data_IF_905348660801
#
_entry.id   IF_905348660801
#
_cell.length_a   1.000
_cell.length_b   1.000
_cell.length_c   1.000
_cell.angle_alpha   90.00
_cell.angle_beta   90.00
_cell.angle_gamma   90.00
#
_symmetry.space_group_name_H-M   'P 1'
#
loop_
_entity.id
_entity.type
_entity.pdbx_description
1 polymer ?
#
# COMPACT_ATOMS: atom_id res chain seq x y z
N UNK A 1 6.12 1.96 -24.33
CA UNK A 1 5.60 1.23 -25.08
C UNK A 1 5.04 1.74 -26.32
N UNK A 2 4.37 0.71 -27.31
CA UNK A 2 3.97 0.57 -28.85
C UNK A 2 2.75 0.95 -28.07
N UNK A 3 2.10 2.23 -28.34
CA UNK A 3 0.45 2.37 -28.29
C UNK A 3 -0.23 2.28 -29.55
N UNK A 4 0.09 2.25 -30.52
CA UNK A 4 -0.35 2.20 -32.25
C UNK A 4 -1.52 1.76 -32.08
N UNK A 5 -1.48 0.64 -31.91
CA UNK A 5 -2.58 -0.33 -32.58
C UNK A 5 -4.19 0.70 -31.03
N UNK A 6 -3.71 0.98 -29.69
CA UNK A 6 -4.91 1.67 -29.29
C UNK A 6 -5.12 3.45 -30.24
N UNK A 7 -4.24 4.38 -30.30
CA UNK A 7 -4.09 5.17 -31.00
C UNK A 7 -5.68 5.02 -32.99
N UNK A 8 -5.01 3.96 -33.06
CA UNK A 8 -5.76 3.83 -34.38
C UNK A 8 -7.30 3.27 -34.07
N UNK A 9 -7.40 2.36 -32.77
CA UNK A 9 -8.88 1.88 -32.81
C UNK A 9 -9.35 2.88 -31.69
N UNK A 10 -8.76 3.74 -30.83
CA UNK A 10 -9.60 4.62 -30.25
C UNK A 10 -8.19 5.60 -29.31
N UNK A 11 -8.79 6.79 -30.81
CA UNK A 11 -8.13 7.82 -30.75
C UNK A 11 -8.25 8.76 -29.32
N UNK A 12 -9.50 8.50 -28.68
CA UNK A 12 -9.56 9.60 -27.15
C UNK A 12 -9.10 8.64 -26.24
N UNK A 13 -9.53 8.01 -26.19
CA UNK A 13 -8.30 6.62 -25.19
C UNK A 13 -7.14 6.83 -25.16
N UNK A 14 -6.47 6.67 -26.22
CA UNK A 14 -4.95 6.99 -26.36
C UNK A 14 -4.42 8.50 -25.84
N UNK A 15 -5.62 9.64 -26.43
CA UNK A 15 -4.66 11.17 -26.06
C UNK A 15 -4.81 10.88 -24.26
N UNK A 16 -5.71 10.20 -23.12
CA UNK A 16 -6.25 10.31 -22.15
C UNK A 16 -4.90 9.46 -21.64
N UNK A 17 -4.42 8.08 -22.09
CA UNK A 17 -2.80 7.33 -21.63
C UNK A 17 -1.81 8.19 -22.02
N UNK A 18 -1.76 8.99 -23.33
CA UNK A 18 -0.91 10.10 -23.46
C UNK A 18 -0.45 11.40 -22.39
N UNK A 19 -1.51 11.99 -22.19
CA UNK A 19 -1.96 12.60 -21.08
C UNK A 19 -1.50 12.23 -20.03
N UNK A 20 -1.62 11.18 -19.04
CA UNK A 20 -0.97 10.57 -18.09
C UNK A 20 0.02 10.40 -18.31
N UNK A 21 0.57 9.86 -19.34
CA UNK A 21 1.70 9.52 -19.67
C UNK A 21 3.04 11.08 -19.07
N UNK A 22 2.15 12.20 -19.70
CA UNK A 22 3.02 13.33 -19.44
C UNK A 22 2.96 13.93 -17.87
N UNK A 23 1.90 13.57 -17.59
CA UNK A 23 1.72 14.06 -16.39
C UNK A 23 3.12 13.33 -15.51
N UNK A 24 2.91 12.00 -15.41
CA UNK A 24 3.74 11.25 -14.51
C UNK A 24 5.30 11.80 -14.75
N UNK A 25 5.38 12.47 -15.88
CA UNK A 25 7.22 12.73 -16.06
C UNK A 25 7.51 14.00 -15.67
N UNK A 26 6.46 14.93 -15.38
CA UNK A 26 6.16 16.08 -15.37
C UNK A 26 5.94 16.77 -13.64
N UNK A 27 5.42 15.45 -13.19
CA UNK A 27 4.72 15.55 -11.78
C UNK A 27 5.87 14.73 -10.13
N UNK A 28 6.11 15.91 -9.34
CA UNK A 28 6.76 14.83 -8.28
C UNK A 28 5.62 14.32 -7.56
N UNK A 29 5.42 12.71 -7.62
CA UNK A 29 5.05 11.62 -7.26
C UNK A 29 5.21 11.38 -5.94
N UNK A 30 4.21 11.61 -4.99
CA UNK A 30 4.65 11.83 -3.30
C UNK A 30 3.21 10.95 -2.92
N UNK A 31 2.31 10.21 -3.36
CA UNK A 31 1.23 9.62 -2.84
C UNK A 31 1.95 8.32 -2.34
N UNK A 32 2.18 8.14 -1.24
CA UNK A 32 2.84 6.69 -0.38
C UNK A 32 2.21 5.46 -0.92
N UNK A 33 1.33 5.47 -1.55
CA UNK A 33 0.88 4.01 -1.71
C UNK A 33 1.01 3.89 -3.01
N UNK A 34 1.58 4.86 -4.13
CA UNK A 34 1.99 4.97 -5.36
C UNK A 34 3.55 4.27 -5.72
N UNK A 35 4.05 4.00 -7.10
CA UNK A 35 5.00 3.28 -8.07
C UNK A 35 5.04 3.40 -9.64
N UNK A 36 6.48 3.02 -9.29
CA UNK A 36 6.29 3.25 -11.49
C UNK A 36 7.03 1.81 -11.60
N UNK A 37 6.53 1.11 -12.16
CA UNK A 37 6.76 -0.20 -12.43
C UNK A 37 7.96 -0.54 -13.22
N UNK A 38 8.37 -1.59 -13.15
CA UNK A 38 9.42 -2.26 -14.63
C UNK A 38 9.02 -2.28 -15.85
N UNK A 39 9.66 -2.13 -16.86
CA UNK A 39 8.90 -2.59 -18.25
C UNK A 39 8.73 -3.82 -18.42
N UNK A 40 9.32 -5.01 -17.84
CA UNK A 40 9.24 -6.46 -17.48
C UNK A 40 8.07 -6.56 -17.29
N UNK A 41 7.43 -5.90 -16.15
CA UNK A 41 6.28 -5.95 -15.49
C UNK A 41 5.20 -5.42 -16.65
N UNK A 42 5.11 -4.42 -16.97
CA UNK A 42 4.00 -4.09 -17.60
C UNK A 42 3.69 -4.79 -18.94
N UNK A 43 5.05 -5.03 -19.47
CA UNK A 43 4.86 -6.37 -20.36
C UNK A 43 4.12 -7.82 -20.37
N UNK A 44 4.39 -8.19 -18.83
CA UNK A 44 3.55 -9.49 -18.89
C UNK A 44 2.12 -8.65 -18.60
N UNK A 45 2.21 -7.49 -17.98
CA UNK A 45 0.64 -7.17 -17.98
C UNK A 45 -0.19 -7.05 -19.40
N UNK A 46 0.58 -6.58 -20.44
CA UNK A 46 0.36 -6.64 -21.50
C UNK A 46 0.10 -7.73 -22.40
N UNK A 47 0.23 -9.03 -21.78
CA UNK A 47 0.76 -10.49 -22.56
C UNK A 47 -0.79 -11.18 -22.85
N UNK A 48 -0.58 -11.66 -23.72
CA UNK A 48 -1.57 -13.36 -24.05
C UNK A 48 -2.23 -13.57 -23.19
N UNK A 49 -1.72 -13.67 -22.07
CA UNK A 49 -2.24 -14.84 -20.66
C UNK A 49 -3.10 -14.06 -20.27
N UNK A 50 -3.79 -12.75 -21.01
CA UNK A 50 -5.14 -11.99 -20.41
C UNK A 50 -6.15 -13.01 -21.33
N UNK A 51 -6.04 -13.58 -22.44
CA UNK A 51 -7.16 -14.46 -23.38
C UNK A 51 -7.63 -15.69 -22.46
N UNK A 52 -6.59 -16.42 -21.53
CA UNK A 52 -6.51 -17.59 -21.35
C UNK A 52 -7.50 -17.89 -19.75
N UNK A 53 -8.91 -18.89 -19.73
CA UNK A 53 -9.52 -18.86 -18.96
C UNK A 53 -8.81 -19.99 -17.50
N UNK A 54 -8.84 -20.02 -16.94
CA UNK A 54 -8.04 -20.38 -15.41
C UNK A 54 -8.58 -21.45 -14.79
N UNK A 55 -9.87 -21.14 -14.30
CA UNK A 55 -10.45 -21.34 -13.28
C UNK A 55 -10.00 -22.91 -12.37
N UNK A 56 -10.06 -22.44 -11.38
CA UNK A 56 -8.63 -23.86 -10.24
C UNK A 56 -8.15 -23.30 -10.07
N UNK A 57 -6.99 -24.33 -9.69
CA UNK A 57 -5.29 -23.96 -9.57
C UNK A 57 -4.37 -24.70 -10.07
N UNK A 58 -3.19 -24.52 -10.39
CA UNK A 58 -2.56 -25.18 -10.81
C UNK A 58 -2.75 -26.84 -11.03
N UNK A 59 -2.51 -27.48 -11.95
CA UNK A 59 -2.90 -29.28 -12.15
C UNK A 59 -4.32 -29.23 -11.81
N UNK A 60 -5.33 -28.63 -11.16
CA UNK A 60 -6.48 -28.44 -10.99
C UNK A 60 -7.22 -27.83 -11.43
N UNK A 61 -7.42 -27.20 -12.71
CA UNK A 61 -8.22 -26.70 -14.07
C UNK A 61 -9.24 -27.30 -14.05
N UNK A 62 -10.23 -26.27 -14.29
CA UNK A 62 -11.70 -26.49 -14.67
C UNK A 62 -11.75 -26.42 -16.36
N UNK A 63 -10.39 -25.83 -17.18
CA UNK A 63 -10.79 -25.91 -18.39
C UNK A 63 -9.28 -26.19 -18.40
N UNK A 64 -9.20 -27.00 -19.88
CA UNK A 64 -8.81 -27.73 -20.44
C UNK A 64 -7.22 -26.04 -20.91
N UNK A 65 -5.83 -26.45 -21.29
CA UNK A 65 -5.16 -25.72 -22.26
C UNK A 65 -4.59 -24.77 -21.30
N UNK A 66 -4.50 -24.99 -20.05
CA UNK A 66 -3.62 -24.33 -18.77
C UNK A 66 -2.08 -24.23 -18.43
N UNK A 67 -1.43 -25.29 -19.06
CA UNK A 67 -0.31 -26.04 -18.91
C UNK A 67 0.62 -24.62 -19.04
N UNK A 68 0.74 -23.83 -19.41
CA UNK A 68 2.06 -22.62 -19.30
C UNK A 68 1.57 -21.24 -18.09
N UNK A 69 -0.30 -21.08 -18.39
CA UNK A 69 -0.29 -20.56 -17.15
C UNK A 69 -0.52 -21.15 -15.68
N UNK A 70 -0.59 -22.44 -15.34
CA UNK A 70 0.43 -23.32 -14.31
C UNK A 70 1.55 -22.97 -13.90
N UNK A 71 2.32 -22.69 -14.88
CA UNK A 71 3.81 -22.40 -14.66
C UNK A 71 4.10 -20.88 -13.89
N UNK A 72 2.85 -20.23 -14.95
CA UNK A 72 2.98 -18.71 -14.58
C UNK A 72 2.64 -18.10 -13.01
N UNK A 73 1.69 -19.45 -12.59
CA UNK A 73 1.05 -19.41 -11.98
C UNK A 73 1.98 -20.06 -10.02
N UNK A 74 2.69 -20.97 -10.67
CA UNK A 74 3.41 -21.43 -9.76
C UNK A 74 4.84 -21.07 -9.43
N UNK A 75 5.54 -20.15 -10.35
CA UNK A 75 6.69 -19.25 -10.28
C UNK A 75 6.25 -18.33 -9.70
N UNK A 76 4.64 -17.59 -9.75
CA UNK A 76 4.09 -16.36 -8.52
C UNK A 76 4.18 -16.91 -7.11
N UNK A 77 3.63 -18.03 -6.94
CA UNK A 77 3.50 -18.49 -5.85
C UNK A 77 4.79 -19.02 -4.86
N UNK A 78 5.66 -20.07 -5.58
CA UNK A 78 6.72 -20.40 -5.30
C UNK A 78 8.01 -19.12 -4.84
N UNK A 79 8.09 -18.06 -5.80
CA UNK A 79 8.52 -16.91 -5.71
C UNK A 79 7.92 -15.90 -4.60
N UNK A 80 6.75 -15.88 -4.28
CA UNK A 80 6.27 -15.06 -3.13
C UNK A 80 6.50 -15.91 -1.67
N UNK A 81 6.11 -17.33 -1.49
CA UNK A 81 6.89 -18.15 -0.46
C UNK A 81 8.55 -17.60 -0.47
N UNK A 82 9.06 -17.67 -1.06
CA UNK A 82 10.33 -17.52 -1.08
C UNK A 82 11.19 -16.40 -0.15
N UNK A 83 10.51 -14.98 -0.78
CA UNK A 83 10.37 -13.66 -0.69
C UNK A 83 10.40 -13.52 0.58
N UNK A 84 9.14 -14.10 1.73
CA UNK A 84 8.35 -13.80 2.74
C UNK A 84 8.45 -14.14 3.73
N UNK A 85 9.33 -15.95 3.10
CA UNK A 85 9.08 -16.92 4.21
C UNK A 85 7.89 -17.68 4.73
N UNK A 86 7.06 -17.74 3.41
CA UNK A 86 5.67 -18.02 3.84
C UNK A 86 5.67 -19.44 3.84
N UNK A 87 4.73 -20.70 4.13
CA UNK A 87 4.85 -21.93 3.94
C UNK A 87 3.21 -21.75 2.86
N UNK A 88 2.43 -21.43 2.97
CA UNK A 88 1.53 -20.82 1.42
C UNK A 88 1.84 -19.79 1.18
N UNK A 89 1.26 -19.04 -0.36
CA UNK A 89 1.23 -18.15 -1.18
C UNK A 89 -0.71 -18.22 -2.12
N UNK A 90 -0.98 -17.66 -1.91
CA UNK A 90 -2.17 -17.41 -3.12
C UNK A 90 -2.00 -16.05 -3.30
N UNK A 91 -1.60 -15.97 -5.23
CA UNK A 91 -1.45 -15.08 -5.85
C UNK A 91 -2.72 -15.13 -6.86
N UNK A 92 -3.90 -15.22 -6.54
CA UNK A 92 -4.84 -15.13 -7.24
C UNK A 92 -6.02 -13.65 -6.22
N UNK A 93 -6.05 -12.95 -5.56
CA UNK A 93 -6.97 -12.09 -5.24
C UNK A 93 -6.42 -10.64 -6.17
N UNK A 94 -7.60 -9.99 -7.11
CA UNK A 94 -7.39 -8.90 -7.59
C UNK A 94 -7.14 -7.99 -7.43
N UNK A 95 -7.13 -7.55 -6.04
CA UNK A 95 -6.84 -6.33 -4.82
C UNK A 95 -6.31 -7.06 -3.53
N UNK A 96 -6.09 -5.94 -2.87
CA UNK A 96 -5.56 -5.96 -1.54
C UNK A 96 -7.46 -6.36 -0.76
N UNK A 97 -7.81 -5.48 -1.16
CA UNK A 97 -9.46 -5.34 -0.53
C UNK A 97 -9.90 -6.65 -0.28
N UNK A 98 -9.88 -7.65 -1.78
CA UNK A 98 -10.35 -9.02 -2.39
C UNK A 98 -9.37 -10.05 -1.27
N UNK A 99 -8.25 -9.72 -1.27
CA UNK A 99 -7.61 -10.29 -0.20
C UNK A 99 -7.56 -10.57 1.38
N UNK A 100 -8.08 -9.19 1.91
CA UNK A 100 -9.10 -8.89 3.44
C UNK A 100 -10.33 -9.84 3.17
N UNK A 101 -10.91 -9.79 2.60
CA UNK A 101 -12.30 -10.19 2.07
C UNK A 101 -12.48 -12.06 2.43
N UNK A 102 -11.33 -12.21 1.14
CA UNK A 102 -10.97 -13.56 1.09
C UNK A 102 -10.98 -14.50 2.67
N UNK A 103 -10.00 -13.66 3.18
CA UNK A 103 -9.40 -14.30 4.34
C UNK A 103 -10.50 -14.02 5.56
N UNK A 104 -11.33 -13.03 5.07
CA UNK A 104 -12.47 -12.74 6.49
C UNK A 104 -13.59 -14.21 5.99
N UNK A 105 -14.31 -14.30 4.89
CA UNK A 105 -14.77 -15.37 4.52
C UNK A 105 -14.65 -16.60 4.75
N UNK A 106 -12.97 -16.83 4.84
CA UNK A 106 -12.61 -18.22 5.45
C UNK A 106 -12.66 -18.57 6.81
N UNK A 107 -12.32 -17.32 7.81
CA UNK A 107 -11.95 -17.92 9.19
C UNK A 107 -13.05 -17.02 10.15
N UNK A 108 -14.14 -16.43 9.06
CA UNK A 108 -15.29 -15.25 10.36
C UNK A 108 -16.45 -15.79 9.67
N UNK A 109 -17.29 -16.07 10.67
CA UNK A 109 -19.15 -16.10 10.24
C UNK A 109 -19.35 -14.65 10.46
N UNK A 110 -20.20 -14.32 9.54
CA UNK A 110 -21.24 -12.65 10.00
C UNK A 110 -21.72 -12.05 11.20
N UNK A 111 -20.94 -11.08 11.54
CA UNK A 111 -21.39 -10.84 13.25
C UNK A 111 -20.28 -11.28 13.62
N UNK A 112 -19.22 -11.86 13.57
CA UNK A 112 -18.17 -12.21 14.50
C UNK A 112 -17.50 -10.47 14.63
N UNK A 113 -16.75 -10.93 16.16
CA UNK A 113 -16.08 -9.40 16.41
C UNK A 113 -14.81 -9.54 16.15
N UNK A 114 -14.22 -8.44 15.29
CA UNK A 114 -13.14 -8.55 14.97
C UNK A 114 -12.60 -6.67 15.49
N UNK A 115 -10.98 -7.03 15.79
CA UNK A 115 -10.26 -6.06 16.28
C UNK A 115 -9.73 -5.20 15.20
N UNK A 116 -9.59 -4.02 14.71
CA UNK A 116 -9.24 -3.49 13.28
C UNK A 116 -8.73 -2.06 13.62
N UNK A 117 -7.71 -1.80 13.10
CA UNK A 117 -7.51 0.20 13.38
C UNK A 117 -7.91 1.02 12.55
N UNK A 118 -8.41 1.75 13.50
CA UNK A 118 -9.57 3.47 13.30
C UNK A 118 -9.19 4.03 11.69
N UNK A 119 -10.08 3.92 11.20
CA UNK A 119 -10.07 4.46 9.90
C UNK A 119 -9.11 6.01 9.79
N UNK A 120 -9.33 7.12 11.44
CA UNK A 120 -8.98 8.13 11.14
C UNK A 120 -7.29 8.16 11.85
N UNK A 121 -7.08 7.03 12.45
CA UNK A 121 -5.92 6.92 12.98
C UNK A 121 -4.77 5.84 12.25
N UNK A 122 -5.33 5.81 10.79
CA UNK A 122 -4.54 5.65 9.87
C UNK A 122 -4.34 3.93 9.13
N UNK A 123 -5.57 3.44 9.50
CA UNK A 123 -6.27 2.28 9.32
C UNK A 123 -6.53 1.90 7.69
N UNK A 124 -6.91 0.88 7.40
CA UNK A 124 -7.64 0.85 5.86
C UNK A 124 -8.76 0.79 5.99
N UNK A 125 -10.03 1.55 4.72
CA UNK A 125 -11.39 0.90 4.57
C UNK A 125 -11.96 -0.29 5.08
N UNK A 126 -10.94 -1.65 4.62
CA UNK A 126 -11.04 -3.04 4.46
C UNK A 126 -11.03 -3.53 5.62
N UNK A 127 -10.61 -2.46 6.83
CA UNK A 127 -10.40 -2.85 8.31
C UNK A 127 -11.46 -2.67 9.26
N UNK A 128 -12.84 -2.77 8.56
CA UNK A 128 -13.98 -2.54 9.53
C UNK A 128 -14.95 -1.33 9.23
N UNK A 129 -14.27 -0.67 8.04
CA UNK A 129 -15.29 0.80 7.65
C UNK A 129 -16.52 0.58 7.79
N UNK A 130 -17.57 1.46 8.24
CA UNK A 130 -19.12 1.41 8.30
C UNK A 130 -19.82 0.83 6.66
N UNK A 131 -18.81 1.82 5.86
CA UNK A 131 -19.14 1.67 4.22
C UNK A 131 -18.51 0.55 3.22
N UNK A 132 -17.86 0.06 3.98
CA UNK A 132 -17.00 -1.14 3.58
C UNK A 132 -17.70 -2.42 4.02
N UNK A 133 -17.53 -3.55 3.07
CA UNK A 133 -18.14 -4.92 3.53
C UNK A 133 -17.73 -5.32 4.66
N UNK A 134 -16.12 -5.34 5.04
CA UNK A 134 -15.93 -5.47 6.01
C UNK A 134 -16.77 -4.93 7.31
N UNK A 135 -16.76 -3.82 7.41
CA UNK A 135 -17.92 -3.30 8.80
C UNK A 135 -19.20 -3.40 8.29
N UNK A 136 -19.96 -4.34 6.93
CA UNK A 136 -20.99 -4.31 7.10
C UNK A 136 -21.53 -5.68 7.56
N UNK A 137 -20.63 -6.52 7.25
CA UNK A 137 -21.13 -8.54 7.77
C UNK A 137 -20.63 -8.58 8.62
N UNK A 138 -19.15 -8.06 9.55
CA UNK A 138 -18.23 -8.15 10.27
C UNK A 138 -18.91 -7.07 11.83
N UNK A 139 -18.70 -7.36 13.04
CA UNK A 139 -18.60 -6.55 14.01
C UNK A 139 -17.72 -5.76 14.39
N UNK A 140 -16.71 -5.29 13.51
CA UNK A 140 -15.62 -4.56 14.05
C UNK A 140 -15.28 -3.56 15.21
N UNK A 141 -14.75 -3.54 16.30
CA UNK A 141 -14.41 -2.58 16.94
C UNK A 141 -13.10 -1.72 16.63
N UNK A 142 -13.01 -0.87 16.83
CA UNK A 142 -11.54 0.05 16.47
C UNK A 142 -11.32 0.00 17.66
N UNK A 143 -9.42 -0.02 17.41
CA UNK A 143 -8.48 0.48 18.11
C UNK A 143 -7.71 2.14 17.43
N UNK A 144 -6.86 1.90 18.18
CA UNK A 144 -6.55 3.52 17.66
C UNK A 144 -5.25 3.49 18.30
N UNK A 145 -4.26 4.37 18.38
CA UNK A 145 -3.23 5.40 18.70
C UNK A 145 -3.20 6.25 19.26
N UNK A 146 -2.42 6.46 20.57
CA UNK A 146 -2.21 7.66 21.52
C UNK A 146 -2.44 8.98 20.91
N UNK A 147 -3.33 9.87 21.33
CA UNK A 147 -3.58 11.23 19.99
C UNK A 147 -2.12 11.78 20.91
N UNK A 148 -1.80 11.94 21.66
CA UNK A 148 -0.17 12.56 22.20
C UNK A 148 1.07 12.25 21.56
N UNK A 149 1.34 11.08 21.41
CA UNK A 149 2.36 10.51 21.01
C UNK A 149 2.19 10.14 19.13
N UNK A 150 1.04 9.89 18.94
CA UNK A 150 0.53 9.70 17.61
C UNK A 150 1.02 7.64 17.10
N UNK A 151 1.11 7.20 18.58
CA UNK A 151 1.78 5.60 18.31
C UNK A 151 0.49 4.99 18.83
N UNK A 152 0.48 3.93 18.36
CA UNK A 152 -0.40 2.34 19.01
C UNK A 152 -0.06 2.29 20.59
N UNK A 153 -1.31 1.94 20.86
CA UNK A 153 -1.39 1.84 22.57
C UNK A 153 -1.76 0.36 22.70
N UNK A 154 -0.56 -0.12 22.66
CA UNK A 154 -0.75 -1.94 22.88
C UNK A 154 -1.37 -2.52 24.08
N UNK A 155 -1.08 -1.50 24.69
CA UNK A 155 -1.95 -1.89 26.14
C UNK A 155 -3.43 -1.51 25.90
N UNK A 156 -3.96 -0.68 25.60
CA UNK A 156 -5.32 -0.23 24.93
C UNK A 156 -5.63 -1.19 24.23
N UNK A 157 -4.94 -1.96 23.26
CA UNK A 157 -5.28 -3.14 22.31
C UNK A 157 -5.39 -3.89 23.11
N UNK A 158 -4.76 -4.29 24.15
CA UNK A 158 -4.80 -5.45 24.78
C UNK A 158 -5.94 -5.85 25.83
N UNK A 159 -6.39 -4.45 26.18
CA UNK A 159 -7.67 -4.22 27.39
C UNK A 159 -8.80 -4.58 26.43
N UNK A 160 -9.02 -3.60 25.43
CA UNK A 160 -9.77 -3.82 23.88
C UNK A 160 -10.40 -5.72 23.77
N UNK A 161 -9.01 -6.18 23.39
CA UNK A 161 -8.83 -7.61 22.80
C UNK A 161 -9.75 -8.98 24.04
N UNK A 162 -9.10 -8.16 25.68
CA UNK A 162 -9.68 -9.27 26.39
C UNK A 162 -11.00 -8.88 26.98
N UNK A 163 -11.63 -7.88 26.95
CA UNK A 163 -13.08 -7.49 27.10
C UNK A 163 -13.82 -7.70 26.14
N UNK A 164 -13.59 -7.51 24.81
CA UNK A 164 -14.54 -8.09 23.16
C UNK A 164 -14.32 -9.66 22.52
N UNK A 165 -13.15 -10.02 23.20
CA UNK A 165 -12.67 -11.66 22.82
C UNK A 165 -13.16 -11.54 21.14
N UNK A 166 -12.44 -10.98 20.45
CA UNK A 166 -12.57 -10.92 18.58
C UNK A 166 -12.17 -12.20 18.66
N UNK A 167 -13.00 -12.57 17.52
CA UNK A 167 -12.80 -13.85 16.66
C UNK A 167 -10.85 -13.60 15.75
N UNK A 168 -10.87 -12.60 15.13
CA UNK A 168 -9.40 -12.07 14.95
C UNK A 168 -8.96 -10.58 14.74
N UNK A 169 -7.81 -10.07 15.00
CA UNK A 169 -7.03 -9.42 15.36
C UNK A 169 -6.95 -8.46 14.14
N UNK A 170 -7.03 -7.46 13.43
CA UNK A 170 -6.67 -7.34 11.76
C UNK A 170 -5.41 -5.97 12.31
N UNK A 171 -4.28 -6.31 11.93
CA UNK A 171 -3.47 -5.20 11.67
C UNK A 171 -2.34 -4.86 10.75
N UNK A 172 -1.88 -3.53 10.64
CA UNK A 172 -1.43 -2.54 9.21
C UNK A 172 -2.51 -1.27 9.05
N UNK A 173 -1.63 -1.16 8.39
CA UNK A 173 -2.03 0.34 8.37
C UNK A 173 -1.99 1.59 6.99
N UNK A 174 -2.43 2.34 6.74
CA UNK A 174 -2.45 2.86 5.24
C UNK A 174 -1.58 4.45 5.49
N UNK A 175 -1.90 4.87 6.83
CA UNK A 175 -1.50 6.03 6.85
C UNK A 175 -0.36 5.93 8.02
N UNK A 176 0.31 5.11 8.79
CA UNK A 176 0.59 5.22 10.23
C UNK A 176 2.31 4.98 9.66
N UNK A 177 2.79 6.20 10.05
CA UNK A 177 4.65 6.75 9.94
C UNK A 177 5.26 5.72 10.71
N UNK A 178 4.91 4.78 11.85
CA UNK A 178 5.85 3.68 12.34
C UNK A 178 6.23 3.06 12.37
N UNK A 179 6.83 2.17 13.24
CA UNK A 179 6.76 0.28 12.99
C UNK A 179 5.69 -0.22 13.72
N UNK A 180 5.10 -1.05 13.46
CA UNK A 180 4.26 -1.84 14.16
C UNK A 180 5.18 -3.07 14.57
N UNK A 181 4.73 -2.78 16.09
CA UNK A 181 5.32 -4.86 17.30
C UNK A 181 4.28 -5.83 16.76
N UNK A 182 4.67 -6.50 15.50
CA UNK A 182 3.96 -7.74 15.47
C UNK A 182 4.07 -8.96 16.58
N UNK A 183 5.30 -8.81 17.32
CA UNK A 183 5.08 -10.32 18.34
C UNK A 183 4.40 -9.56 19.51
N UNK A 184 4.22 -8.42 20.12
CA UNK A 184 3.16 -7.74 21.02
C UNK A 184 1.80 -8.08 20.36
N UNK A 185 1.63 -7.81 19.05
CA UNK A 185 0.02 -7.98 18.81
C UNK A 185 -0.09 -9.68 18.81
N UNK A 186 0.54 -10.09 18.23
CA UNK A 186 0.67 -12.22 18.84
C UNK A 186 0.32 -12.26 20.27
N UNK A 187 1.11 -12.05 21.07
CA UNK A 187 0.90 -11.93 22.16
C UNK A 187 -0.44 -11.37 22.89
N UNK A 188 -0.62 -10.21 22.29
CA UNK A 188 -2.61 -9.89 22.72
C UNK A 188 -3.55 -11.02 21.93
N UNK A 189 -2.80 -11.19 20.67
CA UNK A 189 -3.77 -12.40 19.87
C UNK A 189 -4.37 -13.83 20.62
N UNK A 190 -2.78 -14.37 21.55
CA UNK A 190 -2.89 -15.74 21.92
C UNK A 190 -3.51 -15.54 23.41
N UNK A 191 -3.29 -14.21 24.14
CA UNK A 191 -4.05 -14.08 25.46
C UNK A 191 -5.33 -14.15 25.05
N UNK A 192 -6.03 -13.55 24.14
CA UNK A 192 -7.52 -13.48 23.71
C UNK A 192 -8.49 -14.85 23.23
N UNK A 193 -7.54 -15.22 22.67
CA UNK A 193 -7.84 -16.76 21.76
C UNK A 193 -8.16 -16.24 20.37
N UNK A 194 -7.66 -15.32 19.81
CA UNK A 194 -8.07 -14.86 18.21
C UNK A 194 -7.24 -15.36 17.38
N UNK A 195 -7.21 -15.36 16.36
CA UNK A 195 -6.70 -15.21 14.79
C UNK A 195 -5.86 -13.79 15.10
N UNK A 196 -4.80 -13.86 14.09
CA UNK A 196 -3.68 -13.02 13.97
C UNK A 196 -3.54 -12.44 12.65
N UNK A 197 -4.58 -11.29 11.72
CA UNK A 197 -4.02 -11.45 10.19
C UNK A 197 -3.52 -9.85 10.14
N UNK A 198 -2.37 -9.99 9.55
CA UNK A 198 -1.81 -8.90 8.97
C UNK A 198 -2.19 -8.16 8.14
N UNK A 199 -1.93 -7.17 7.60
CA UNK A 199 -2.39 -6.28 6.60
C UNK A 199 -0.95 -5.27 5.97
N UNK A 200 0.24 -6.16 5.66
CA UNK A 200 1.49 -5.20 5.21
C UNK A 200 1.64 -4.34 3.40
N UNK A 201 0.20 -4.31 3.22
CA UNK A 201 0.26 -3.73 1.71
C UNK A 201 1.18 -2.53 1.73
N UNK A 202 1.32 -1.65 2.77
CA UNK A 202 2.30 -0.31 2.93
C UNK A 202 3.60 -0.53 2.91
N UNK A 203 3.90 -1.73 3.70
CA UNK A 203 4.94 -2.01 4.38
C UNK A 203 5.59 -3.07 3.32
N UNK A 204 4.76 -3.80 1.93
CA UNK A 204 5.36 -5.12 1.81
C UNK A 204 7.04 -5.16 1.55
N UNK A 205 7.47 -4.18 0.67
CA UNK A 205 8.69 -3.75 0.02
C UNK A 205 9.37 -3.89 0.90
N UNK A 206 9.09 -3.16 2.31
CA UNK A 206 10.57 -2.95 3.22
C UNK A 206 10.89 -4.31 4.14
N UNK A 207 9.39 -4.93 4.01
CA UNK A 207 8.79 -6.20 4.80
C UNK A 207 10.32 -7.13 4.18
N UNK A 208 10.12 -7.25 2.54
CA UNK A 208 10.90 -8.19 1.38
C UNK A 208 12.10 -7.97 1.60
N UNK A 209 12.57 -6.77 1.59
CA UNK A 209 14.16 -6.06 1.83
C UNK A 209 14.63 -6.34 3.01
N UNK A 210 13.58 -6.62 4.49
CA UNK A 210 14.03 -6.76 5.72
C UNK A 210 14.63 -5.82 6.31
N UNK A 211 14.00 -4.26 5.72
CA UNK A 211 13.62 -3.03 6.13
C UNK A 211 12.68 -2.51 6.94
N UNK A 212 11.73 -3.37 7.18
CA UNK A 212 10.97 -4.19 8.46
C UNK A 212 10.45 -4.77 8.62
N UNK A 213 10.29 -5.05 10.23
CA UNK A 213 9.91 -6.62 10.44
C UNK A 213 9.10 -7.15 10.20
N UNK A 214 8.90 -8.71 9.74
CA UNK A 214 8.52 -9.43 9.03
C UNK A 214 7.34 -9.87 9.66
N UNK A 215 5.96 -9.72 9.37
CA UNK A 215 4.92 -10.32 10.17
C UNK A 215 4.43 -11.77 10.21
N UNK A 216 4.90 -12.20 8.92
CA UNK A 216 5.17 -13.37 8.45
C UNK A 216 5.43 -14.51 9.87
N UNK A 217 6.49 -14.59 10.79
CA UNK A 217 6.22 -15.61 11.55
C UNK A 217 5.23 -15.38 12.80
N UNK A 218 4.70 -14.25 12.86
CA UNK A 218 3.63 -14.02 14.09
C UNK A 218 2.38 -14.03 13.76
N UNK A 219 2.29 -13.88 12.86
CA UNK A 219 0.31 -13.76 12.08
C UNK A 219 0.23 -15.41 11.53
N UNK A 220 -0.85 -15.12 11.38
CA UNK A 220 -2.01 -16.61 11.02
C UNK A 220 -2.19 -16.63 9.31
N UNK A 221 -2.66 -15.58 8.88
CA UNK A 221 -2.85 -14.61 7.68
C UNK A 221 -1.66 -13.16 7.56
N UNK A 222 -1.20 -13.32 6.24
CA UNK A 222 -0.81 -11.84 5.72
C UNK A 222 -1.11 -11.92 4.72
N UNK A 223 -1.56 -10.83 4.31
CA UNK A 223 -2.36 -9.98 3.09
C UNK A 223 -1.34 -8.60 2.76
N UNK A 224 -1.41 -8.57 1.73
CA UNK A 224 -0.94 -7.11 0.68
C UNK A 224 -1.46 -6.94 -0.86
N UNK A 225 -1.36 -5.81 -1.16
CA UNK A 225 -0.77 -5.13 -2.70
C UNK A 225 0.08 -5.13 -2.80
N UNK A 226 0.26 -5.49 -4.38
CA UNK A 226 1.67 -5.66 -5.02
C UNK A 226 2.57 -4.92 -5.57
N UNK A 227 1.41 -3.53 -5.86
CA UNK A 227 1.79 -2.13 -6.18
C UNK A 227 2.66 -0.91 -5.31
N UNK A 228 2.66 -1.53 -4.49
CA UNK A 228 3.19 0.04 -3.26
C UNK A 228 4.73 0.21 -3.18
N UNK A 229 5.31 -0.03 -2.61
CA UNK A 229 6.52 0.07 -2.15
C UNK A 229 7.43 -1.71 -2.39
N UNK A 230 5.95 -2.32 -2.59
CA UNK A 230 6.67 -3.85 -3.99
C UNK A 230 6.84 -4.00 -4.96
N UNK A 231 6.29 -2.53 -5.72
CA UNK A 231 6.86 -2.22 -6.96
C UNK A 231 5.89 -2.81 -8.21
N UNK A 232 5.45 -3.82 -7.54
CA UNK A 232 4.37 -4.47 -8.80
C UNK A 232 3.15 -4.54 -9.22
N UNK A 233 2.44 -5.01 -10.35
CA UNK A 233 1.57 -4.84 -10.90
C UNK A 233 0.31 -4.70 -9.98
N UNK A 234 -0.57 -3.53 -10.02
CA UNK A 234 -2.20 -3.74 -9.25
C UNK A 234 -2.59 -5.09 -8.85
N UNK A 235 -2.67 -5.97 -7.76
CA UNK A 235 -3.17 -6.87 -7.03
C UNK A 235 -2.87 -7.08 -5.77
N UNK A 236 -3.25 -8.25 -5.40
CA UNK A 236 -3.40 -8.84 -4.33
C UNK A 236 -2.53 -9.94 -3.96
N UNK A 237 -2.47 -10.24 -3.02
CA UNK A 237 -1.44 -11.33 -2.27
C UNK A 237 -1.73 -11.85 -0.98
N UNK A 238 -2.64 -13.04 -0.72
CA UNK A 238 -2.59 -13.51 0.96
C UNK A 238 -1.19 -15.10 1.03
N UNK A 239 -0.81 -14.75 2.13
CA UNK A 239 0.26 -15.27 2.79
C UNK A 239 -0.53 -16.33 4.36
N UNK A 240 -0.21 -17.74 3.92
CA UNK A 240 -0.76 -18.44 5.71
C UNK A 240 0.41 -18.77 5.57
N UNK A 241 0.01 -19.80 7.18
CA UNK A 241 0.61 -20.64 7.46
C UNK A 241 -0.10 -21.62 6.55
N UNK A 242 0.46 -23.35 6.75
CA UNK A 242 -0.25 -24.33 5.69
C UNK A 242 -1.69 -25.11 6.83
N UNK A 243 -2.00 -24.93 7.67
CA UNK A 243 -2.99 -25.24 8.22
C UNK A 243 -4.06 -24.97 7.29
N UNK A 244 -4.10 -23.31 6.77
CA UNK A 244 -5.09 -22.89 6.66
C UNK A 244 -5.42 -22.36 5.39
N UNK A 245 -3.87 -23.44 4.29
CA UNK A 245 -3.60 -23.22 2.75
C UNK A 245 -5.41 -23.49 1.84
N UNK A 246 -5.74 -24.65 2.63
CA UNK A 246 -6.91 -25.07 1.84
C UNK A 246 -8.35 -24.05 2.08
N UNK A 247 -8.28 -23.58 3.20
CA UNK A 247 -9.65 -22.80 3.57
C UNK A 247 -9.67 -21.36 2.94
N UNK A 248 -8.42 -20.74 3.08
CA UNK A 248 -7.61 -19.53 1.51
C UNK A 248 -8.05 -19.80 0.22
N UNK A 249 -7.61 -20.91 0.10
CA UNK A 249 -7.21 -21.38 -1.80
C UNK A 249 -9.10 -21.61 -1.81
N UNK A 250 -9.87 -22.08 -1.21
CA UNK A 250 -11.46 -22.43 -1.47
C UNK A 250 -12.25 -21.17 -1.24
N UNK A 251 -11.52 -20.02 0.05
CA UNK A 251 -12.42 -18.49 -0.24
C UNK A 251 -11.84 -17.58 -1.10
N UNK A 252 -10.69 -17.50 -1.75
CA UNK A 252 -10.45 -17.26 -2.83
C UNK A 252 -11.55 -17.93 -4.10
N UNK A 253 -11.49 -19.41 -4.46
CA UNK A 253 -12.20 -19.70 -5.96
C UNK A 253 -12.25 -20.91 -4.86
N UNK A 254 -14.03 -21.29 -5.09
CA UNK A 254 -15.03 -20.69 -5.72
C UNK A 254 -15.61 -19.31 -5.01
N UNK A 255 -15.14 -19.25 -3.61
CA UNK A 255 -15.91 -18.41 -2.85
C UNK A 255 -16.27 -17.23 -3.24
N UNK A 256 -15.14 -16.01 -3.24
CA UNK A 256 -15.00 -14.88 -3.81
C UNK A 256 -14.80 -14.22 -5.29
N UNK A 257 -14.57 -15.34 -6.11
CA UNK A 257 -13.56 -14.94 -7.12
C UNK A 257 -14.02 -16.26 -8.25
N UNK A 258 -14.17 -15.74 -9.31
CA UNK A 258 -13.79 -16.49 -10.52
C UNK A 258 -12.59 -16.69 -11.43
N UNK A 259 -12.42 -16.63 -12.37
CA UNK A 259 -11.02 -16.94 -13.63
C UNK A 259 -10.58 -15.76 -12.78
N UNK A 260 -8.95 -16.15 -12.57
CA UNK A 260 -7.59 -15.77 -12.29
C UNK A 260 -7.58 -14.62 -13.37
N UNK A 261 -6.85 -13.43 -13.16
CA UNK A 261 -5.92 -12.56 -13.90
C UNK A 261 -4.81 -13.33 -14.30
N UNK A 262 -4.73 -13.91 -15.22
CA UNK A 262 -3.32 -14.70 -15.73
C UNK A 262 -2.04 -13.83 -15.84
N UNK A 263 -2.86 -12.75 -16.84
CA UNK A 263 -1.69 -11.48 -16.76
C UNK A 263 -0.79 -10.74 -15.75
N UNK A 264 -1.79 -10.80 -15.07
CA UNK A 264 -1.81 -9.96 -13.93
C UNK A 264 -1.11 -10.98 -12.37
N UNK A 265 -1.53 -12.13 -12.41
CA UNK A 265 -0.15 -13.32 -12.12
C UNK A 265 1.06 -13.42 -12.82
N UNK A 266 1.11 -13.66 -13.57
CA UNK A 266 2.43 -13.06 -14.77
C UNK A 266 3.31 -12.32 -14.29
N UNK A 267 2.87 -11.05 -14.25
CA UNK A 267 3.05 -9.76 -13.96
C UNK A 267 3.67 -9.69 -12.29
N UNK A 268 3.28 -10.15 -11.15
CA UNK A 268 3.53 -11.09 -10.23
C UNK A 268 4.32 -11.34 -9.73
N UNK A 269 4.48 -12.49 -10.73
CA UNK A 269 5.75 -13.53 -10.62
C UNK A 269 6.68 -12.82 -11.16
N UNK A 270 7.05 -11.65 -12.36
CA UNK A 270 7.99 -10.66 -12.74
C UNK A 270 8.40 -9.85 -11.26
N UNK A 271 7.94 -9.30 -10.85
CA UNK A 271 8.08 -8.98 -9.25
C UNK A 271 8.37 -9.48 -8.45
N UNK A 272 7.93 -10.17 -8.59
CA UNK A 272 8.76 -11.32 -7.06
C UNK A 272 10.38 -11.49 -7.29
N UNK A 273 10.02 -11.81 -8.42
CA UNK A 273 11.17 -12.06 -8.66
C UNK A 273 12.51 -10.92 -8.87
N UNK A 274 12.22 -9.58 -9.39
CA UNK A 274 12.71 -8.07 -9.17
C UNK A 274 13.43 -8.15 -7.84
N UNK A 275 11.97 -8.68 -6.86
CA UNK A 275 11.90 -8.41 -5.14
C UNK A 275 13.24 -9.20 -4.61
N UNK A 276 13.28 -10.08 -5.20
CA UNK A 276 14.34 -11.20 -4.74
C UNK A 276 15.95 -10.77 -4.64
N UNK A 277 15.86 -9.71 -5.59
CA UNK A 277 17.46 -9.31 -5.96
C UNK A 277 18.08 -8.31 -5.27
N UNK A 278 19.14 -8.40 -5.20
CA UNK A 278 19.89 -7.49 -4.33
C UNK A 278 19.63 -6.18 -4.36
N UNK A 279 19.28 -5.66 -5.78
CA UNK A 279 19.15 -4.42 -6.74
C UNK A 279 17.81 -3.84 -5.72
N UNK A 280 17.33 -4.48 -5.27
CA UNK A 280 15.60 -4.17 -4.94
C UNK A 280 15.92 -3.75 -3.22
N UNK A 281 16.85 -4.36 -2.39
CA UNK A 281 17.39 -4.23 -1.15
C UNK A 281 18.02 -2.68 -1.13
N UNK A 282 18.73 -2.26 -2.13
CA UNK A 282 19.62 -1.23 -2.39
C UNK A 282 18.40 -0.02 -2.25
N UNK A 283 17.30 -0.81 -3.20
CA UNK A 283 16.14 -0.08 -3.41
C UNK A 283 15.23 0.83 -2.34
N UNK A 284 15.03 -0.57 -1.38
CA UNK A 284 14.25 -0.23 -0.64
C UNK A 284 15.00 0.53 0.98
N UNK A 285 16.16 0.75 0.54
CA UNK A 285 17.17 1.25 1.75
C UNK A 285 17.08 2.65 1.58
N UNK A 286 16.77 2.97 0.03
CA UNK A 286 17.05 4.43 -0.36
C UNK A 286 15.74 4.77 0.15
N UNK A 287 14.39 4.20 -0.14
CA UNK A 287 13.07 4.71 0.47
C UNK A 287 13.25 5.48 1.90
N UNK A 288 14.19 4.59 2.04
CA UNK A 288 14.26 4.73 3.82
C UNK A 288 15.32 6.02 4.11
N UNK A 289 16.04 6.14 3.63
CA UNK A 289 16.74 7.24 3.56
C UNK A 289 16.25 8.61 2.88
N UNK A 290 15.76 8.34 2.17
CA UNK A 290 14.65 9.20 1.19
C UNK A 290 13.39 9.99 2.11
N UNK A 291 12.95 8.80 3.02
CA UNK A 291 12.25 9.36 3.97
C UNK A 291 12.59 9.97 5.30
N UNK A 292 13.95 9.59 5.93
CA UNK A 292 14.69 10.08 6.78
C UNK A 292 15.41 11.98 6.73
N UNK A 293 15.27 11.87 5.59
CA UNK A 293 15.96 12.89 4.64
C UNK A 293 14.82 14.38 4.58
N UNK A 294 13.64 13.48 4.55
CA UNK A 294 12.58 14.61 4.07
C UNK A 294 11.58 14.92 5.14
N UNK A 295 11.52 13.96 6.50
CA UNK A 295 11.76 14.23 7.87
C UNK A 295 12.44 14.74 8.60
N UNK A 296 13.60 15.47 8.44
CA UNK A 296 14.37 15.79 8.89
C UNK A 296 14.29 17.60 7.82
N UNK A 297 14.01 17.60 6.84
CA UNK A 297 14.00 19.12 6.14
C UNK A 297 12.78 19.56 6.34
N UNK A 298 11.60 18.80 6.93
CA UNK A 298 10.29 19.22 7.39
C UNK A 298 10.77 19.63 8.59
N UNK A 299 11.02 19.24 9.77
CA UNK A 299 11.75 19.62 10.82
C UNK A 299 12.19 21.00 11.07
N UNK A 300 13.42 21.50 9.88
CA UNK A 300 14.07 22.24 9.75
C UNK A 300 13.34 23.26 8.65
N UNK A 301 12.54 23.01 8.25
CA UNK A 301 11.03 24.03 8.07
C UNK A 301 10.22 24.18 8.47
N UNK A 302 10.44 23.66 9.88
CA UNK A 302 9.04 23.95 10.82
C UNK A 302 7.49 23.32 10.35
N UNK A 303 7.84 22.77 9.40
CA UNK A 303 6.57 21.62 9.05
C UNK A 303 6.32 20.48 10.19
N UNK A 304 5.43 20.30 10.89
CA UNK A 304 4.76 19.14 12.00
C UNK A 304 4.40 18.10 11.10
N UNK A 305 4.66 17.14 12.17
CA UNK A 305 4.56 15.72 11.62
C UNK A 305 3.67 15.09 12.44
N UNK A 306 2.47 14.07 12.33
CA UNK A 306 1.89 13.16 13.31
C UNK A 306 3.29 12.26 13.67
N UNK A 307 3.57 11.84 14.97
CA UNK A 307 4.27 11.33 15.87
C UNK A 307 5.61 11.52 15.29
N UNK A 308 5.85 12.91 15.55
CA UNK A 308 7.39 13.53 15.76
C UNK A 308 7.98 12.84 14.56
N UNK A 309 7.63 11.99 13.38
CA UNK A 309 8.58 11.81 12.12
C UNK A 309 8.05 10.15 11.60
N UNK A 310 8.60 9.47 11.21
CA UNK A 310 8.41 8.04 10.45
C UNK A 310 9.84 7.19 10.53
N UNK A 311 9.43 5.71 11.00
CA UNK A 311 10.10 4.48 10.68
C UNK A 311 9.92 3.77 9.77
N UNK A 312 9.39 3.93 8.20
CA UNK A 312 9.20 3.29 7.24
C UNK A 312 9.23 4.64 5.90
N UNK A 313 8.46 4.33 4.84
CA UNK A 313 8.96 5.12 3.80
C UNK A 313 7.51 6.26 3.69
N UNK A 314 6.68 6.19 4.87
CA UNK A 314 5.55 7.73 4.79
C UNK A 314 5.57 8.29 5.64
N UNK A 315 5.42 9.28 5.42
CA UNK A 315 5.28 11.04 6.54
C UNK A 315 3.54 11.28 6.58
N UNK A 316 2.83 11.51 7.86
CA UNK A 316 2.03 12.39 8.16
C UNK A 316 2.39 13.53 8.03
N UNK A 317 2.15 14.64 7.55
CA UNK A 317 2.54 16.18 7.71
C UNK A 317 1.21 16.39 8.57
N UNK A 318 0.90 17.36 9.42
CA UNK A 318 -0.02 17.88 11.00
C UNK A 318 -0.34 19.52 10.47
N UNK A 319 -1.18 19.74 9.85
CA UNK A 319 -1.34 21.30 9.10
C UNK A 319 -1.76 22.02 10.45
N UNK A 320 -2.09 21.44 11.34
CA UNK A 320 -3.50 22.12 12.37
C UNK A 320 -2.37 23.18 12.77
N UNK A 321 -3.00 24.66 12.83
CA UNK A 321 -2.76 25.83 13.59
C UNK A 321 -1.68 26.54 12.14
N UNK A 322 -1.29 26.37 10.83
CA UNK A 322 -1.00 26.79 10.02
C UNK A 322 -2.03 27.53 9.18
N UNK A 323 -3.22 27.47 9.11
CA UNK A 323 -4.34 28.07 8.33
C UNK A 323 -4.94 27.48 7.27
N UNK A 324 -4.27 26.48 6.93
CA UNK A 324 -4.36 25.18 5.45
C UNK A 324 -5.08 23.85 6.13
N UNK A 325 -5.32 23.60 5.55
CA UNK A 325 -6.59 22.43 5.79
C UNK A 325 -5.83 21.53 4.34
N UNK A 326 -5.98 19.79 4.81
CA UNK A 326 -5.47 18.54 3.70
C UNK A 326 -5.84 19.30 2.03
N UNK A 327 -7.33 19.32 1.91
CA UNK A 327 -7.48 19.54 0.84
C UNK A 327 -7.12 20.71 0.35
N UNK A 328 -7.22 21.97 1.00
CA UNK A 328 -6.08 22.77 0.23
C UNK A 328 -4.97 22.71 -0.15
N UNK A 329 -4.24 21.89 0.74
CA UNK A 329 -2.74 21.45 0.51
C UNK A 329 -2.12 20.77 -0.95
N UNK A 330 -3.53 19.63 -0.69
CA UNK A 330 -3.37 18.93 -1.96
C UNK A 330 -3.69 19.23 -2.97
N UNK A 331 -4.60 20.41 -3.51
CA UNK A 331 -5.10 20.95 -4.62
C UNK A 331 -3.90 21.82 -5.04
N UNK A 332 -3.20 22.70 -3.81
CA UNK A 332 -2.22 24.02 -4.04
C UNK A 332 -0.96 22.88 -4.70
N UNK A 333 -0.49 21.99 -3.59
CA UNK A 333 0.66 20.89 -4.43
C UNK A 333 0.50 20.32 -5.72
N UNK A 334 -0.84 20.16 -6.47
CA UNK A 334 -1.64 19.61 -7.14
C UNK A 334 -1.22 20.66 -8.43
N UNK A 335 -1.35 22.28 -8.28
CA UNK A 335 -1.29 23.27 -8.94
C UNK A 335 0.15 23.27 -9.51
N UNK A 336 1.36 22.75 -8.37
CA UNK A 336 3.22 23.25 -8.72
C UNK A 336 3.30 21.86 -9.31
N UNK A 337 2.30 20.99 -9.70
CA UNK A 337 2.92 19.33 -10.20
C UNK A 337 3.58 18.76 -8.98
N UNK A 338 2.79 18.95 -7.61
CA UNK A 338 3.52 17.50 -6.59
C UNK A 338 1.93 17.21 -6.36
N UNK A 339 1.73 15.88 -6.68
CA UNK A 339 1.05 14.74 -6.44
C UNK A 339 0.85 14.28 -4.78
N UNK A 340 0.27 14.98 -3.95
CA UNK A 340 -0.43 14.36 -2.68
C UNK A 340 -1.41 13.72 -2.47
N UNK A 341 -1.71 13.15 -1.34
CA UNK A 341 -3.43 12.89 -0.57
C UNK A 341 -3.70 13.53 0.69
N UNK A 342 -4.52 14.11 0.68
CA UNK A 342 -5.05 15.01 1.95
C UNK A 342 -5.07 13.53 3.03
N UNK A 343 -5.28 13.51 4.25
CA UNK A 343 -4.83 12.31 4.80
C UNK A 343 -5.84 12.86 6.44
N UNK A 344 -6.33 12.48 7.29
CA UNK A 344 -7.14 12.49 8.58
C UNK A 344 -5.71 11.93 9.48
N UNK A 345 -5.70 13.27 10.63
CA UNK A 345 -4.62 12.84 11.70
C UNK A 345 -5.41 12.29 13.10
N UNK A 346 -4.82 11.65 13.72
CA UNK A 346 -5.29 11.55 15.47
C UNK A 346 -5.52 12.76 15.72
N UNK A 347 -6.80 13.02 16.61
CA UNK A 347 -7.40 13.85 16.76
C UNK A 347 -8.49 14.86 15.85
N UNK A 348 -8.45 14.47 14.93
CA UNK A 348 -9.12 15.05 13.99
C UNK A 348 -10.48 15.77 14.16
N UNK A 349 -10.73 16.89 13.75
CA UNK A 349 -11.57 17.79 13.77
C UNK A 349 -12.60 18.06 12.56
N UNK A 350 -11.74 18.15 11.36
CA UNK A 350 -12.27 18.39 10.45
C UNK A 350 -12.71 17.14 9.71
N UNK A 351 -13.70 17.12 8.65
CA UNK A 351 -14.66 16.42 8.10
C UNK A 351 -13.30 15.49 7.31
N UNK A 352 -13.59 14.18 6.71
CA UNK A 352 -12.92 13.53 5.84
C UNK A 352 -12.89 13.75 4.69
N UNK A 353 -13.64 14.63 4.45
CA UNK A 353 -13.63 15.50 2.80
C UNK A 353 -12.28 16.89 3.10
N UNK A 354 -11.90 17.21 4.17
CA UNK A 354 -11.04 18.23 4.11
C UNK A 354 -9.99 18.02 4.99
N UNK A 355 -10.14 17.16 5.57
CA UNK A 355 -8.80 16.91 6.99
C UNK A 355 -7.68 18.09 6.93
N UNK A 356 -7.07 17.44 8.31
CA UNK A 356 -6.23 18.32 8.83
C UNK A 356 -4.66 17.83 8.70
N UNK A 357 -4.35 16.83 7.71
CA UNK A 357 -3.43 16.56 7.41
C UNK A 357 -3.15 16.08 6.05
N UNK A 358 -1.75 15.80 5.22
CA UNK A 358 -1.11 15.11 4.27
C UNK A 358 -0.66 14.16 4.09
N UNK A 359 -0.77 13.88 3.69
CA UNK A 359 0.20 12.33 3.59
C UNK A 359 1.13 12.61 2.67
N UNK A 360 2.52 11.86 2.38
CA UNK A 360 3.65 11.77 1.61
C UNK A 360 4.31 10.97 2.11
N UNK A 361 4.72 10.21 1.01
CA UNK A 361 6.00 9.03 0.72
C UNK A 361 6.77 9.34 -0.39
N UNK A 362 7.88 8.26 -0.43
CA UNK A 362 8.97 8.39 -0.79
C UNK A 362 9.30 7.16 -1.82
N UNK A 363 8.71 5.81 -2.13
CA UNK A 363 8.77 5.23 -3.11
C UNK A 363 8.88 5.59 -4.87
N UNK A 364 7.92 6.47 -5.06
CA UNK A 364 7.86 6.60 -6.22
C UNK A 364 8.83 7.27 -6.53
N UNK A 365 9.00 8.37 -5.91
CA UNK A 365 10.35 9.05 -6.05
C UNK A 365 11.86 8.86 -6.16
N UNK A 366 12.07 7.57 -5.34
CA UNK A 366 13.18 6.82 -5.41
C UNK A 366 13.10 6.07 -6.45
N UNK A 367 11.74 5.98 -6.94
CA UNK A 367 12.15 4.50 -8.07
C UNK A 367 12.86 5.16 -9.10
N UNK A 368 12.60 6.84 -9.37
CA UNK A 368 12.90 7.86 -10.46
C UNK A 368 14.55 8.17 -10.40
N UNK A 369 15.20 7.69 -8.89
CA UNK A 369 16.50 7.90 -8.60
C UNK A 369 16.80 9.13 -7.80
N UNK A 370 16.08 9.76 -7.50
CA UNK A 370 16.06 11.03 -6.34
C UNK A 370 16.71 10.09 -4.85
N UNK A 371 17.07 11.45 -4.49
CA UNK A 371 18.12 11.31 -3.49
C UNK A 371 17.81 12.12 -2.14
N UNK A 372 18.22 11.97 -1.14
CA UNK A 372 18.36 12.59 0.21
C UNK A 372 18.57 14.32 -0.35
N UNK A 373 19.46 14.71 -0.96
CA UNK A 373 19.39 16.39 -0.96
C UNK A 373 17.99 16.64 -2.29
N UNK A 374 17.44 15.81 -2.62
CA UNK A 374 16.31 15.93 -3.62
C UNK A 374 15.34 15.89 -2.72
N UNK A 375 15.01 15.60 -1.87
CA UNK A 375 14.10 15.57 -0.79
C UNK A 375 14.42 16.94 0.27
N UNK A 376 15.28 17.30 0.11
CA UNK A 376 15.57 18.94 0.71
C UNK A 376 14.91 19.77 0.23
N UNK A 377 15.26 19.88 -1.23
CA UNK A 377 14.17 20.67 -2.50
C UNK A 377 13.08 20.43 -2.19
N UNK A 378 12.80 18.92 -2.29
CA UNK A 378 11.14 18.45 -1.94
C UNK A 378 10.31 19.79 -0.95
N UNK A 379 10.69 19.18 0.16
CA UNK A 379 10.85 19.67 1.85
C UNK A 379 10.52 21.64 1.56
N UNK A 380 11.44 21.95 0.68
CA UNK A 380 11.60 23.50 0.10
C UNK A 380 10.41 23.79 -0.29
N UNK A 381 9.92 23.43 -1.61
CA UNK A 381 8.45 23.26 -1.99
C UNK A 381 7.51 23.05 -1.58
N UNK A 382 7.47 22.20 -0.81
CA UNK A 382 6.53 21.91 0.23
C UNK A 382 6.20 23.40 1.17
N UNK A 383 7.09 23.83 1.53
CA UNK A 383 7.15 25.04 2.69
C UNK A 383 6.47 26.29 1.82
N UNK A 384 7.06 26.44 0.13
CA UNK A 384 6.99 27.87 -0.14
C UNK A 384 5.39 27.77 -0.56
N UNK A 385 4.79 26.46 -1.21
CA UNK A 385 3.21 26.53 -0.75
C UNK A 385 2.65 27.16 0.08
N UNK A 386 2.91 26.06 1.61
CA UNK A 386 2.04 26.12 2.66
C UNK A 386 2.33 27.84 2.98
N UNK A 387 3.19 28.31 3.27
CA UNK A 387 3.12 30.13 3.40
C UNK A 387 2.76 30.88 2.70
N UNK A 388 3.06 30.66 1.16
CA UNK A 388 2.77 31.54 -0.12
C UNK A 388 1.11 31.39 -0.95
N UNK A 389 0.79 29.60 -0.43
CA UNK A 389 -0.42 29.69 -1.33
C UNK A 389 -0.64 29.95 -2.48
N UNK A 390 -1.79 30.19 -3.30
CA UNK A 390 -1.90 30.18 -4.94
C UNK A 390 -0.62 30.84 -4.99
N UNK A 391 0.43 32.28 -4.56
CA UNK A 391 1.05 33.33 -4.97
C UNK A 391 2.48 32.82 -5.48
N UNK A 392 2.64 31.27 -4.23
CA UNK A 392 4.00 30.50 -4.62
C UNK A 392 3.72 29.66 -5.84
N UNK A 393 2.58 29.44 -6.00
CA UNK A 393 2.30 28.27 -7.41
C UNK A 393 3.05 28.03 -8.43
N UNK A 394 3.38 29.64 -8.85
CA UNK A 394 3.64 29.18 -10.53
C UNK A 394 5.10 29.11 -10.37
N UNK A 395 5.99 29.93 -9.38
CA UNK A 395 6.81 29.97 -9.32
C UNK A 395 7.92 28.70 -8.88
N UNK A 396 7.06 27.47 -8.32
CA UNK A 396 7.20 26.43 -7.05
C UNK A 396 7.18 25.39 -8.79
N UNK A 397 5.45 25.55 -9.37
CA UNK A 397 5.81 24.80 -10.83
C UNK A 397 6.71 24.68 -11.70
N UNK A 398 7.05 25.91 -11.83
CA UNK A 398 8.45 26.18 -12.88
C UNK A 398 9.83 25.41 -12.53
N UNK A 399 9.81 25.27 -11.02
CA UNK A 399 10.91 24.36 -10.23
C UNK A 399 11.24 23.49 -10.20
N UNK A 400 10.11 22.55 -10.50
CA UNK A 400 9.59 21.47 -10.15
C UNK A 400 9.39 20.66 -11.23
N UNK A 401 9.28 21.60 -12.51
CA UNK A 401 9.37 20.71 -14.24
C UNK A 401 10.70 21.03 -14.36
N UNK A 402 11.74 21.92 -13.97
CA UNK A 402 13.58 21.95 -14.54
C UNK A 402 13.34 20.77 -13.53
N UNK A 403 13.58 20.39 -11.98
CA UNK A 403 13.95 19.36 -11.19
C UNK A 403 13.62 18.42 -12.00
N UNK A 404 12.15 18.11 -12.26
CA UNK A 404 11.93 16.58 -13.24
C UNK A 404 12.52 16.33 -14.86
N UNK A 405 13.28 17.17 -15.23
CA UNK A 405 13.99 16.78 -16.59
C UNK A 405 15.22 16.15 -16.44
N UNK A 406 15.42 16.21 -14.50
CA UNK A 406 16.55 15.26 -14.19
C UNK A 406 16.50 14.18 -13.92
N UNK A 407 14.90 13.63 -13.77
CA UNK A 407 14.65 12.45 -13.21
C UNK A 407 13.65 12.05 -14.35
N UNK A 408 14.15 11.27 -15.93
CA UNK A 408 13.19 10.91 -16.83
C UNK A 408 12.70 9.27 -16.28
N UNK A 409 11.14 9.43 -16.96
CA UNK A 409 10.57 8.07 -16.51
C UNK A 409 11.06 7.24 -17.82
#
# INVERSE_FOLDING_TARGET
MDYRHVMETDPELFKAIADEVQRQREHIELIASENFVSPAVMEAMGSPLTNKYAEGYPAKRYYGGCQYVDVAENLARDRAKLLFGAEHANVQPHSGAQANTAVYFAMLNPGDTVLGMNLSHGGHLTHGSPVNISGKYFHFIPYGVDETTGRIDYDAVRALALENKPRMIVAGASAYPRAIDFARLREIADEAGALLMVDMAHIAGLVAAGMHESPVPYADFVTTTTHKTLRGPRGGLILCREQYAKAIDKAIFPGTQGGPLMHVIAAKAVCFLEALRPEFKAYQRQIIANAKALENAFRQNGIRMVSDGTDNHLILMDLTGTGRTGKEMETLLGQCNITVNKNTIPGETLSPMITSGVRVGTPAVTTRGMVESDMEQIAGFIRRVLEGGENACPGVKSDVMEMMKRFPL
#
